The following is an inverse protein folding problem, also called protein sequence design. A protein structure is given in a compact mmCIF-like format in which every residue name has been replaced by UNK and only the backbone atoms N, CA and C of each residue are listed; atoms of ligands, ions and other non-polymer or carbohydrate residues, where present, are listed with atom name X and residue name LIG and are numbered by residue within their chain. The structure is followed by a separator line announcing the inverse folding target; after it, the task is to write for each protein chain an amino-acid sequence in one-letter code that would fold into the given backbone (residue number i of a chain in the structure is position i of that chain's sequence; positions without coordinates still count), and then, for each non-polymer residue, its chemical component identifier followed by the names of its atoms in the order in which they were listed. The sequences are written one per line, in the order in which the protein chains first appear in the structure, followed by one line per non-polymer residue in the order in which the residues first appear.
data_IF_454493561665
#
_entry.id   IF_454493561665
#
_cell.length_a   1.000
_cell.length_b   1.000
_cell.length_c   1.000
_cell.angle_alpha   90.00
_cell.angle_beta   90.00
_cell.angle_gamma   90.00
#
_symmetry.space_group_name_H-M   'P 1'
#
loop_
_entity.id
_entity.type
_entity.pdbx_description
1 polymer ?
#
# COMPACT_ATOMS: atom_id res chain seq x y z
N UNK A 1 -29.80 69.86 -21.47
CA UNK A 1 -29.74 68.49 -21.86
C UNK A 1 -28.63 68.03 -22.20
N UNK A 2 -28.00 66.88 -21.70
CA UNK A 2 -26.59 66.19 -21.59
C UNK A 2 -25.51 67.49 -21.37
N UNK A 3 -24.47 66.87 -20.54
CA UNK A 3 -23.73 65.56 -21.17
C UNK A 3 -23.35 64.86 -19.43
N UNK A 4 -23.86 65.30 -18.20
CA UNK A 4 -23.23 64.97 -17.00
C UNK A 4 -23.59 63.28 -16.63
N UNK A 5 -23.81 62.32 -17.39
CA UNK A 5 -24.80 61.11 -17.14
C UNK A 5 -24.14 60.05 -18.16
N UNK A 6 -22.70 60.18 -18.47
CA UNK A 6 -22.11 59.48 -19.28
C UNK A 6 -21.52 58.85 -18.46
N UNK A 7 -20.76 59.98 -18.21
CA UNK A 7 -18.99 59.16 -17.54
C UNK A 7 -19.62 58.46 -16.01
N UNK A 8 -20.33 58.45 -14.95
CA UNK A 8 -20.92 57.83 -14.25
C UNK A 8 -21.51 55.98 -14.41
N UNK A 9 -21.63 55.91 -16.21
CA UNK A 9 -22.35 54.83 -16.64
C UNK A 9 -21.14 54.06 -16.69
N UNK A 10 -20.21 54.53 -17.99
CA UNK A 10 -18.32 54.49 -18.03
C UNK A 10 -18.25 54.00 -16.79
N UNK A 11 -17.98 54.27 -16.11
CA UNK A 11 -17.41 54.15 -14.65
C UNK A 11 -17.79 53.18 -13.78
N UNK A 12 -18.98 52.62 -13.93
CA UNK A 12 -19.72 51.51 -13.22
C UNK A 12 -19.38 50.45 -13.94
N UNK A 13 -19.45 50.37 -15.62
CA UNK A 13 -19.20 49.24 -15.76
C UNK A 13 -17.60 48.48 -15.86
N UNK A 14 -16.93 49.34 -15.84
CA UNK A 14 -15.25 48.56 -15.34
C UNK A 14 -14.93 48.32 -14.40
N UNK A 15 -16.03 48.77 -13.00
CA UNK A 15 -15.42 47.86 -11.78
C UNK A 15 -16.21 46.87 -11.28
N UNK A 16 -17.26 45.87 -11.96
CA UNK A 16 -17.63 44.58 -11.69
C UNK A 16 -16.79 43.49 -11.84
N UNK A 17 -15.75 43.24 -13.20
CA UNK A 17 -15.48 42.36 -13.45
C UNK A 17 -14.09 41.70 -12.82
N UNK A 18 -13.33 42.47 -11.69
CA UNK A 18 -12.31 41.98 -11.23
C UNK A 18 -12.69 41.15 -9.77
N UNK A 19 -13.64 40.79 -9.54
CA UNK A 19 -13.28 40.12 -7.92
C UNK A 19 -13.68 38.95 -7.91
N UNK A 20 -13.61 38.19 -9.19
CA UNK A 20 -13.73 36.30 -9.28
C UNK A 20 -12.67 35.98 -9.14
N UNK A 21 -11.65 36.31 -9.60
CA UNK A 21 -10.43 35.56 -10.15
C UNK A 21 -9.34 35.49 -9.12
N UNK A 22 -9.47 35.31 -7.42
CA UNK A 22 -8.11 35.33 -7.10
C UNK A 22 -8.01 34.58 -5.68
N UNK A 23 -8.83 33.96 -4.83
CA UNK A 23 -8.91 32.73 -3.74
C UNK A 23 -8.68 31.66 -4.19
N UNK A 24 -9.53 30.96 -5.23
CA UNK A 24 -9.14 29.82 -5.64
C UNK A 24 -7.94 29.59 -5.77
N UNK A 25 -6.56 30.38 -6.76
CA UNK A 25 -5.47 30.57 -7.02
C UNK A 25 -4.85 30.39 -5.51
N UNK A 26 -4.75 31.05 -3.90
CA UNK A 26 -4.38 30.96 -3.34
C UNK A 26 -4.83 29.59 -2.05
N UNK A 27 -5.51 29.21 -2.56
CA UNK A 27 -6.14 27.72 -2.02
C UNK A 27 -5.89 26.51 -2.61
N UNK A 28 -5.28 26.36 -4.14
CA UNK A 28 -5.11 25.58 -4.54
C UNK A 28 -3.50 25.42 -4.79
N UNK A 29 -2.25 26.85 -3.52
CA UNK A 29 -1.27 26.44 -3.52
C UNK A 29 -0.88 25.86 -2.14
N UNK A 30 -2.25 25.94 -1.28
CA UNK A 30 -1.77 25.29 0.06
C UNK A 30 -2.59 23.35 0.31
N UNK A 31 -3.42 23.48 -0.90
CA UNK A 31 -3.49 21.90 -1.12
C UNK A 31 -2.27 20.91 -1.62
N UNK A 32 -1.88 21.38 -2.43
CA UNK A 32 -0.20 20.58 -3.17
C UNK A 32 0.62 20.17 -2.02
N UNK A 33 0.45 21.34 -0.66
CA UNK A 33 1.47 20.55 0.05
C UNK A 33 0.53 19.81 0.94
N UNK A 34 -0.46 19.82 1.32
CA UNK A 34 -1.45 18.58 1.92
C UNK A 34 -1.64 17.21 1.15
N UNK A 35 -2.02 17.46 -0.06
CA UNK A 35 -1.51 16.20 -0.95
C UNK A 35 0.12 15.23 -1.28
N UNK A 36 0.78 16.12 -0.63
CA UNK A 36 2.23 15.22 -0.67
C UNK A 36 2.12 14.99 0.61
N UNK A 37 1.69 15.37 1.60
CA UNK A 37 1.45 14.88 3.34
C UNK A 37 1.07 13.82 3.27
N UNK A 38 -0.44 13.94 2.71
CA UNK A 38 -1.21 12.37 2.61
C UNK A 38 -0.54 11.59 1.78
N UNK A 39 0.17 11.45 0.64
CA UNK A 39 0.33 11.00 -0.06
C UNK A 39 1.47 10.01 0.43
N UNK A 40 2.59 10.52 1.49
CA UNK A 40 3.03 10.06 1.99
C UNK A 40 3.03 9.45 3.13
N UNK A 41 2.10 10.00 3.97
CA UNK A 41 1.08 8.57 5.52
C UNK A 41 0.45 7.76 4.80
N UNK A 42 -0.19 7.78 2.91
CA UNK A 42 -0.86 6.86 2.38
C UNK A 42 0.32 5.77 2.47
N UNK A 43 1.57 6.44 1.48
CA UNK A 43 2.67 5.27 1.65
C UNK A 43 3.34 4.43 2.38
N UNK A 44 3.17 5.50 3.37
CA UNK A 44 3.81 4.95 4.97
C UNK A 44 2.68 3.74 5.16
N UNK A 45 1.61 4.05 5.61
CA UNK A 45 0.50 2.97 6.01
C UNK A 45 0.73 1.92 5.32
N UNK A 46 0.57 2.37 3.76
CA UNK A 46 0.71 0.84 2.90
C UNK A 46 1.85 -0.08 2.82
N UNK A 47 2.84 0.74 3.05
CA UNK A 47 4.38 -0.09 3.67
C UNK A 47 4.17 -0.92 4.54
N UNK A 48 3.72 -0.40 6.24
CA UNK A 48 3.63 -0.87 7.39
C UNK A 48 2.14 -2.32 6.84
N UNK A 49 0.93 -1.81 6.55
CA UNK A 49 -0.25 -3.04 6.35
C UNK A 49 0.34 -4.44 4.76
N UNK A 50 1.77 -3.62 3.57
CA UNK A 50 2.48 -4.76 3.07
C UNK A 50 3.55 -5.76 4.22
N UNK A 51 3.85 -4.82 5.12
CA UNK A 51 4.94 -5.68 6.46
C UNK A 51 4.32 -6.78 6.73
N UNK A 52 2.82 -6.17 7.43
CA UNK A 52 2.15 -7.06 8.20
C UNK A 52 1.58 -8.22 7.43
N UNK A 53 1.48 -8.04 5.82
CA UNK A 53 1.14 -9.22 4.69
C UNK A 53 1.84 -10.02 4.60
N UNK A 54 3.42 -9.43 5.04
CA UNK A 54 4.38 -10.66 4.70
C UNK A 54 4.89 -11.04 6.01
N UNK A 55 4.75 -12.75 5.56
CA UNK A 55 5.09 -13.31 6.57
C UNK A 55 6.44 -13.79 7.17
N UNK A 56 7.04 -13.81 8.39
CA UNK A 56 7.86 -13.89 8.76
C UNK A 56 8.91 -15.26 8.14
N UNK A 57 10.06 -15.51 8.33
CA UNK A 57 10.65 -16.80 7.89
C UNK A 57 10.76 -17.27 9.30
N UNK A 58 10.61 -16.92 10.15
CA UNK A 58 10.75 -17.51 11.56
C UNK A 58 8.80 -18.49 11.93
N UNK A 59 7.88 -17.33 11.71
CA UNK A 59 6.59 -17.33 11.34
C UNK A 59 6.27 -18.86 10.44
N UNK A 60 7.17 -18.81 9.28
CA UNK A 60 6.92 -19.69 8.34
C UNK A 60 7.41 -20.95 8.39
N UNK A 61 8.73 -20.88 9.75
CA UNK A 61 8.97 -22.14 9.99
C UNK A 61 8.25 -22.88 11.24
N UNK A 62 7.31 -21.96 11.89
CA UNK A 62 6.62 -22.15 12.89
C UNK A 62 5.30 -23.28 12.32
N UNK A 63 4.93 -22.37 11.83
CA UNK A 63 3.69 -22.89 11.05
C UNK A 63 4.18 -24.52 10.12
N UNK A 64 4.71 -24.06 9.24
CA UNK A 64 5.07 -25.53 9.38
C UNK A 64 6.29 -26.95 10.07
N UNK A 65 6.28 -26.28 11.30
CA UNK A 65 7.33 -27.00 12.47
C UNK A 65 8.05 -27.40 11.78
N UNK A 66 9.41 -27.15 11.25
CA UNK A 66 10.56 -27.14 10.63
C UNK A 66 11.66 -25.89 11.33
N UNK A 67 12.61 -26.92 11.16
CA UNK A 67 14.14 -25.95 11.57
C UNK A 67 14.64 -25.35 9.95
N UNK A 68 15.98 -24.59 10.85
CA UNK A 68 16.60 -24.00 10.04
C UNK A 68 17.61 -25.01 8.85
N UNK A 69 17.46 -26.24 9.42
CA UNK A 69 18.68 -27.08 9.15
C UNK A 69 17.44 -28.67 8.22
N UNK A 70 16.69 -27.92 8.16
CA UNK A 70 15.69 -29.17 7.39
C UNK A 70 15.82 -29.22 6.39
N UNK A 71 16.28 -30.30 5.34
CA UNK A 71 16.26 -30.33 4.02
C UNK A 71 14.94 -30.16 3.33
N UNK A 72 15.03 -29.11 1.76
CA UNK A 72 13.68 -28.99 1.15
C UNK A 72 12.89 -30.12 1.21
N UNK A 73 13.19 -31.12 0.57
CA UNK A 73 12.36 -32.36 0.31
C UNK A 73 11.30 -32.72 1.75
N UNK A 74 12.23 -32.49 2.74
CA UNK A 74 11.27 -32.91 4.23
C UNK A 74 9.98 -31.40 4.50
N UNK A 75 10.63 -30.43 3.69
CA UNK A 75 9.61 -29.14 3.77
C UNK A 75 8.43 -29.27 3.18
N UNK A 76 8.72 -29.78 1.69
CA UNK A 76 7.52 -30.22 1.24
C UNK A 76 6.82 -31.61 1.23
N UNK A 77 7.07 -32.46 2.12
CA UNK A 77 6.28 -33.71 2.69
C UNK A 77 5.57 -32.43 3.48
N UNK A 78 6.64 -32.40 4.46
CA UNK A 78 5.48 -31.25 5.94
C UNK A 78 4.48 -30.27 5.50
N UNK A 79 4.50 -29.99 4.19
CA UNK A 79 3.42 -29.49 3.58
C UNK A 79 2.33 -30.17 3.55
N UNK A 80 2.89 -30.90 2.56
CA UNK A 80 1.52 -31.53 1.63
C UNK A 80 0.98 -32.04 3.26
N UNK A 81 1.38 -32.89 4.40
CA UNK A 81 1.19 -33.23 5.03
C UNK A 81 -0.35 -32.29 6.24
N UNK A 82 0.13 -31.33 6.00
CA UNK A 82 -0.38 -30.13 6.91
C UNK A 82 -1.35 -29.39 5.85
N UNK A 83 -0.98 -29.43 4.69
CA UNK A 83 -1.97 -28.92 3.84
C UNK A 83 -3.13 -30.24 3.60
N UNK A 84 -2.77 -31.38 3.31
CA UNK A 84 -4.43 -32.64 3.63
C UNK A 84 -4.89 -32.75 4.39
N UNK A 85 -4.07 -32.58 5.88
CA UNK A 85 -5.26 -32.69 7.10
C UNK A 85 -5.98 -31.37 7.25
N UNK A 86 -5.72 -30.44 6.66
CA UNK A 86 -6.73 -29.19 6.50
C UNK A 86 -6.94 -29.07 5.36
N UNK A 87 -7.34 -30.10 4.63
CA UNK A 87 -8.59 -29.64 3.39
C UNK A 87 -9.62 -30.05 3.84
N UNK A 88 -10.63 -29.41 4.39
CA UNK A 88 -11.80 -29.10 4.76
C UNK A 88 -12.60 -27.49 4.41
N UNK A 89 -13.72 -27.78 3.65
CA UNK A 89 -14.51 -26.02 3.27
C UNK A 89 -14.40 -25.07 4.08
N UNK A 90 -14.14 -25.62 5.38
CA UNK A 90 -14.05 -24.37 6.05
C UNK A 90 -12.94 -23.74 6.73
N UNK A 91 -11.71 -24.45 6.10
CA UNK A 91 -10.52 -24.04 6.81
C UNK A 91 -9.49 -23.31 5.65
N UNK A 92 -9.89 -22.26 4.87
CA UNK A 92 -9.54 -21.87 3.80
C UNK A 92 -8.14 -20.70 4.47
N UNK A 93 -8.85 -20.39 5.84
CA UNK A 93 -7.40 -19.05 6.66
C UNK A 93 -6.24 -20.05 6.50
N UNK A 94 -6.15 -21.04 7.34
CA UNK A 94 -5.12 -22.03 7.79
C UNK A 94 -4.90 -22.10 6.22
N UNK A 95 -5.58 -23.14 5.71
CA UNK A 95 -4.41 -23.23 4.13
C UNK A 95 -4.22 -22.22 3.18
N UNK A 96 -4.59 -21.01 3.33
CA UNK A 96 -3.80 -20.01 3.33
C UNK A 96 -2.24 -19.50 3.74
N UNK A 97 -2.47 -19.95 5.23
CA UNK A 97 -1.56 -20.15 6.05
C UNK A 97 -0.32 -20.79 6.39
N UNK A 98 -0.53 -22.03 5.21
CA UNK A 98 0.38 -23.33 5.52
C UNK A 98 1.00 -22.64 3.93
N UNK A 99 0.13 -22.56 3.04
CA UNK A 99 0.65 -21.98 1.47
C UNK A 99 1.57 -20.94 1.75
N UNK A 100 1.21 -19.89 2.36
CA UNK A 100 2.17 -18.57 2.33
C UNK A 100 3.33 -19.15 2.98
N UNK A 101 3.38 -20.12 4.05
CA UNK A 101 4.41 -20.30 4.62
C UNK A 101 5.64 -20.83 4.25
N UNK A 102 4.86 -21.86 2.81
CA UNK A 102 5.63 -22.38 2.17
C UNK A 102 6.48 -21.68 0.77
N UNK A 103 5.70 -21.02 0.52
CA UNK A 103 5.75 -19.53 -0.39
C UNK A 103 7.66 -18.90 0.16
N UNK A 104 7.12 -18.25 1.32
CA UNK A 104 8.03 -18.24 1.79
C UNK A 104 9.56 -18.86 2.20
N UNK A 105 9.21 -19.97 2.76
CA UNK A 105 10.60 -20.80 2.54
C UNK A 105 10.95 -20.90 1.54
N UNK A 106 10.40 -21.35 0.18
CA UNK A 106 10.78 -21.44 -1.17
C UNK A 106 11.91 -20.69 -1.38
N UNK A 107 11.22 -19.12 -0.85
CA UNK A 107 11.61 -17.79 -1.66
C UNK A 107 13.20 -17.88 -0.43
N UNK A 108 13.17 -18.02 0.33
CA UNK A 108 14.46 -17.71 1.51
C UNK A 108 15.48 -19.16 0.87
N UNK A 109 14.98 -20.27 0.46
CA UNK A 109 16.12 -21.04 0.15
C UNK A 109 16.25 -20.75 -1.84
N UNK A 110 15.58 -19.79 -2.52
CA UNK A 110 15.82 -19.70 -3.96
C UNK A 110 17.17 -18.13 -3.65
N UNK A 111 16.67 -17.39 -2.44
CA UNK A 111 17.90 -16.58 -2.50
C UNK A 111 18.74 -16.97 -1.50
N UNK A 112 19.46 -17.96 -1.33
CA UNK A 112 20.28 -18.16 -0.01
C UNK A 112 21.28 -18.92 -1.14
N UNK A 113 22.50 -17.94 -1.68
CA UNK A 113 23.51 -18.64 -2.71
C UNK A 113 24.10 -20.25 -1.53
N UNK A 114 24.14 -21.34 -1.88
CA UNK A 114 24.39 -22.03 -1.91
C UNK A 114 26.15 -21.64 -1.16
N UNK A 115 25.77 -21.69 0.25
CA UNK A 115 27.49 -21.68 0.39
C UNK A 115 28.12 -22.80 0.27
N UNK A 116 29.45 -22.55 -1.12
CA UNK A 116 30.45 -23.45 -1.07
C UNK A 116 30.73 -24.13 -0.31
N UNK A 117 31.30 -25.74 -1.27
CA UNK A 117 31.79 -26.63 -0.33
C UNK A 117 31.96 -26.78 1.31
#
# INVERSE_FOLDING_TARGET
MGIGNLGRVAAVLLFQTVRITGRAVLDAWQHTAAFNAAQRAARATSRNVAKDANMTINEARQILNVNPSTPPDQIQATYEKMFNLNNTPHTFYIQSKIFRAKERLDAEIAARPTPQA
#
